data_IF_060191149375
#
_entry.id   IF_060191149375
#
_cell.length_a   1.000
_cell.length_b   1.000
_cell.length_c   1.000
_cell.angle_alpha   90.00
_cell.angle_beta   90.00
_cell.angle_gamma   90.00
#
_symmetry.space_group_name_H-M   'P 1'
#
loop_
_entity.id
_entity.type
_entity.pdbx_description
1 polymer ?
#
# COMPACT_ATOMS: atom_id res chain seq x y z
N UNK A 1 -24.05 -19.38 -57.29
CA UNK A 1 -23.59 -18.03 -58.13
C UNK A 1 -23.14 -17.34 -56.37
N UNK A 2 -21.87 -16.94 -57.12
CA UNK A 2 -20.50 -17.20 -57.36
C UNK A 2 -19.49 -16.41 -56.86
N UNK A 3 -18.60 -17.40 -56.11
CA UNK A 3 -17.00 -17.63 -56.47
C UNK A 3 -16.05 -15.92 -55.86
N UNK A 4 -15.28 -16.39 -54.79
CA UNK A 4 -13.52 -16.39 -55.10
C UNK A 4 -13.10 -15.39 -55.66
N UNK A 5 -11.89 -15.11 -55.19
CA UNK A 5 -10.78 -15.31 -55.48
C UNK A 5 -9.06 -14.56 -53.89
N UNK A 6 -8.06 -15.32 -53.48
CA UNK A 6 -7.21 -14.95 -53.65
C UNK A 6 -6.41 -13.60 -53.17
N UNK A 7 -5.11 -13.48 -52.22
CA UNK A 7 -4.17 -14.84 -51.72
C UNK A 7 -3.13 -14.00 -51.26
N UNK A 8 -2.18 -15.20 -50.22
CA UNK A 8 -0.93 -14.93 -49.21
C UNK A 8 -0.30 -13.85 -50.07
N UNK A 9 0.56 -13.32 -48.28
CA UNK A 9 1.96 -13.58 -48.78
C UNK A 9 2.92 -13.57 -47.37
N UNK A 10 3.85 -14.98 -47.60
CA UNK A 10 4.96 -15.05 -46.93
C UNK A 10 5.94 -15.01 -46.93
N UNK A 11 7.16 -14.25 -46.44
CA UNK A 11 8.39 -14.23 -46.56
C UNK A 11 9.45 -14.83 -45.74
N UNK A 12 9.83 -15.13 -46.11
CA UNK A 12 11.03 -16.09 -45.38
C UNK A 12 11.97 -15.37 -45.82
N UNK A 13 13.15 -15.49 -45.25
CA UNK A 13 15.01 -15.03 -45.23
C UNK A 13 15.54 -15.47 -44.20
N UNK A 14 16.32 -16.73 -44.38
CA UNK A 14 17.13 -17.24 -43.93
C UNK A 14 18.94 -16.83 -44.40
N UNK A 15 19.52 -16.88 -43.67
CA UNK A 15 21.24 -17.53 -44.03
C UNK A 15 22.34 -16.42 -43.25
N UNK A 16 22.92 -17.21 -42.63
CA UNK A 16 24.44 -16.26 -42.42
C UNK A 16 25.25 -16.72 -41.23
N UNK A 17 25.30 -18.06 -41.20
CA UNK A 17 26.61 -18.62 -40.22
C UNK A 17 28.02 -17.43 -40.78
N UNK A 18 28.50 -17.38 -39.68
CA UNK A 18 30.26 -17.84 -39.66
C UNK A 18 30.65 -17.78 -38.01
N UNK A 19 31.78 -19.08 -38.14
CA UNK A 19 32.06 -19.80 -36.97
C UNK A 19 33.56 -18.86 -36.42
N UNK A 20 34.40 -18.85 -35.32
CA UNK A 20 35.25 -18.40 -34.97
C UNK A 20 35.80 -19.24 -33.57
N UNK A 21 36.34 -20.58 -33.64
CA UNK A 21 36.93 -21.05 -32.73
C UNK A 21 38.46 -20.15 -32.36
N UNK A 22 38.55 -20.28 -30.94
CA UNK A 22 39.83 -20.05 -30.68
C UNK A 22 39.94 -19.88 -28.94
N UNK A 23 40.32 -20.82 -28.31
CA UNK A 23 41.66 -21.40 -27.69
C UNK A 23 41.71 -20.61 -25.71
N UNK A 24 41.53 -21.52 -24.65
CA UNK A 24 41.75 -21.36 -23.72
C UNK A 24 43.59 -21.89 -24.30
N UNK A 25 44.36 -21.61 -23.18
CA UNK A 25 44.30 -21.21 -21.53
C UNK A 25 45.58 -20.34 -20.72
N UNK A 26 45.95 -20.21 -19.30
CA UNK A 26 46.41 -20.12 -18.51
C UNK A 26 46.46 -19.99 -17.39
N UNK A 27 46.74 -20.77 -15.56
CA UNK A 27 46.60 -20.91 -14.95
C UNK A 27 47.63 -20.84 -14.08
N UNK A 28 47.47 -20.58 -12.80
CA UNK A 28 48.56 -20.25 -11.71
C UNK A 28 49.63 -20.16 -11.75
N UNK A 29 50.42 -19.40 -10.51
CA UNK A 29 50.10 -19.39 -9.00
C UNK A 29 50.75 -17.95 -8.33
N UNK A 30 50.31 -17.57 -7.20
CA UNK A 30 51.69 -17.83 -5.81
C UNK A 30 50.84 -17.29 -4.38
N UNK A 31 50.93 -18.08 -3.35
CA UNK A 31 50.65 -17.89 -2.15
C UNK A 31 51.91 -18.26 -1.40
N UNK A 32 52.34 -17.48 -0.28
CA UNK A 32 53.29 -18.58 0.64
C UNK A 32 54.02 -16.89 1.25
N UNK A 33 54.50 -17.06 2.06
CA UNK A 33 53.64 -16.80 3.60
C UNK A 33 54.38 -16.03 4.53
N UNK A 34 53.63 -15.63 5.83
CA UNK A 34 53.95 -15.03 6.80
C UNK A 34 54.94 -15.11 7.51
N UNK A 35 56.34 -14.91 8.69
CA UNK A 35 56.63 -14.96 9.52
C UNK A 35 56.26 -14.52 10.43
N UNK A 36 55.96 -14.91 12.34
CA UNK A 36 55.22 -14.68 13.37
C UNK A 36 57.11 -14.78 14.15
N UNK A 37 56.63 -14.27 15.62
CA UNK A 37 57.63 -14.04 16.73
C UNK A 37 58.69 -12.90 17.07
N UNK A 38 58.59 -12.28 18.43
CA UNK A 38 58.44 -13.03 19.42
C UNK A 38 58.69 -12.29 20.10
N UNK A 39 57.35 -12.17 21.52
CA UNK A 39 57.45 -12.62 22.72
C UNK A 39 58.90 -12.00 23.35
N UNK A 40 58.68 -11.22 24.73
CA UNK A 40 59.91 -10.91 25.64
C UNK A 40 58.62 -10.87 26.78
N UNK A 41 59.21 -11.44 27.88
CA UNK A 41 59.09 -10.74 29.03
C UNK A 41 59.92 -11.24 30.19
N UNK A 42 60.22 -11.41 31.68
CA UNK A 42 60.55 -9.63 31.99
C UNK A 42 62.15 -9.99 32.73
N UNK A 43 62.31 -8.61 33.60
CA UNK A 43 63.46 -8.47 34.72
C UNK A 43 63.58 -6.78 35.25
N UNK A 44 64.18 -6.61 36.31
CA UNK A 44 63.35 -6.24 37.79
C UNK A 44 63.39 -4.99 37.84
N UNK A 45 62.13 -4.81 39.17
CA UNK A 45 62.13 -3.41 39.68
C UNK A 45 63.14 -2.89 40.48
N UNK A 46 63.69 -1.34 40.75
CA UNK A 46 63.57 -0.48 41.40
C UNK A 46 63.04 -0.49 42.62
N UNK A 47 63.23 -0.58 43.90
CA UNK A 47 61.92 0.13 45.02
C UNK A 47 62.46 1.64 45.20
N UNK A 48 61.43 2.10 45.23
CA UNK A 48 61.31 3.67 45.61
C UNK A 48 60.33 3.98 46.76
N UNK A 49 60.39 4.54 47.92
CA UNK A 49 60.02 4.85 48.98
C UNK A 49 58.80 5.53 48.95
N UNK A 50 58.11 5.24 49.65
CA UNK A 50 56.31 5.43 49.90
C UNK A 50 56.37 7.41 50.17
N UNK A 51 55.56 8.09 49.52
CA UNK A 51 55.96 9.49 49.75
C UNK A 51 54.03 9.60 50.18
N UNK A 52 53.42 9.99 50.79
CA UNK A 52 52.28 10.49 51.63
C UNK A 52 50.80 10.38 50.81
N UNK A 53 49.69 9.68 51.05
CA UNK A 53 48.66 9.43 50.17
C UNK A 53 47.78 11.05 49.90
N UNK A 54 47.68 11.67 49.16
CA UNK A 54 46.79 12.60 48.57
C UNK A 54 45.32 11.52 48.51
N UNK A 55 44.14 11.53 49.37
CA UNK A 55 43.19 11.34 49.06
C UNK A 55 42.83 12.01 47.27
N UNK A 56 42.01 10.89 46.86
CA UNK A 56 41.68 11.37 45.69
C UNK A 56 40.17 12.02 45.10
N UNK A 57 40.08 13.11 45.30
CA UNK A 57 38.83 13.72 45.44
C UNK A 57 37.73 13.21 44.71
N UNK A 58 36.37 12.68 44.55
CA UNK A 58 35.69 11.85 43.72
C UNK A 58 35.44 12.61 42.58
N UNK A 59 35.71 12.08 41.11
CA UNK A 59 35.70 12.16 39.88
C UNK A 59 33.91 12.61 39.49
N UNK A 60 33.82 13.42 39.17
CA UNK A 60 31.95 14.05 38.86
C UNK A 60 31.89 12.69 37.82
N UNK A 61 30.93 11.93 38.00
CA UNK A 61 30.12 11.01 37.65
C UNK A 61 29.86 11.70 36.13
N UNK A 62 29.49 11.58 35.17
CA UNK A 62 28.85 12.09 33.77
C UNK A 62 27.74 12.05 33.98
N UNK A 63 27.14 13.07 34.10
CA UNK A 63 25.73 13.33 33.97
C UNK A 63 25.43 12.74 32.91
N UNK A 64 24.21 11.63 33.21
CA UNK A 64 23.54 11.10 32.13
C UNK A 64 22.79 12.18 30.97
N UNK A 65 23.12 12.38 29.68
CA UNK A 65 22.76 12.42 28.41
C UNK A 65 21.38 12.38 29.06
N UNK A 66 20.55 13.38 29.04
CA UNK A 66 18.52 13.47 28.76
C UNK A 66 18.18 12.81 27.97
N UNK A 67 18.08 11.01 27.49
CA UNK A 67 17.59 10.17 26.87
C UNK A 67 16.56 11.19 26.48
N UNK A 68 16.71 11.78 24.56
CA UNK A 68 15.34 12.26 24.39
C UNK A 68 14.18 11.54 24.89
N UNK A 69 12.85 11.69 24.91
CA UNK A 69 11.91 11.19 25.17
C UNK A 69 11.67 10.86 23.40
N UNK A 70 11.27 9.69 23.23
CA UNK A 70 11.25 9.38 22.00
C UNK A 70 9.66 10.24 21.58
N UNK A 71 10.11 11.52 20.42
CA UNK A 71 8.56 12.00 20.12
C UNK A 71 7.62 11.42 20.19
N UNK A 72 6.50 11.44 20.65
CA UNK A 72 5.35 10.56 20.41
C UNK A 72 4.69 11.29 18.88
N UNK A 73 4.69 9.56 18.21
CA UNK A 73 4.73 9.74 16.53
C UNK A 73 2.85 10.46 16.64
N UNK A 74 2.56 11.88 15.86
CA UNK A 74 1.06 12.27 15.66
C UNK A 74 0.17 10.79 15.48
N UNK A 75 -0.62 10.39 15.90
CA UNK A 75 -1.46 9.15 15.45
C UNK A 75 -2.61 10.20 14.79
N UNK A 76 -3.30 9.85 13.95
CA UNK A 76 -4.16 10.50 13.11
C UNK A 76 -5.95 10.54 14.28
N UNK A 77 -6.85 11.04 13.85
CA UNK A 77 -7.83 10.97 14.59
C UNK A 77 -8.73 10.21 13.62
N UNK A 78 -8.51 10.42 12.35
CA UNK A 78 -9.40 9.76 11.43
C UNK A 78 -8.80 8.92 10.31
N UNK A 79 -9.12 7.92 9.84
CA UNK A 79 -8.99 7.17 8.23
C UNK A 79 -10.16 7.82 7.16
N UNK A 80 -9.05 7.86 6.60
CA UNK A 80 -10.38 7.77 4.80
C UNK A 80 -9.53 7.13 3.64
N UNK A 81 -10.40 5.67 3.57
CA UNK A 81 -9.33 5.06 2.49
C UNK A 81 -10.64 5.33 1.67
N UNK A 82 -9.69 5.36 0.39
CA UNK A 82 -10.18 5.89 -0.97
C UNK A 82 -9.15 4.92 -1.81
N UNK A 83 -10.57 4.29 -2.83
CA UNK A 83 -10.63 3.33 -3.67
C UNK A 83 -10.50 3.67 -5.30
N UNK A 84 -9.59 3.84 -6.23
CA UNK A 84 -9.50 3.63 -7.56
C UNK A 84 -9.72 2.76 -7.74
N UNK A 85 -11.10 2.15 -8.17
CA UNK A 85 -11.69 0.91 -8.63
C UNK A 85 -10.58 0.69 -10.63
N UNK A 86 -9.67 -0.12 -10.78
CA UNK A 86 -9.01 -0.59 -12.02
C UNK A 86 -7.72 0.36 -12.40
N UNK A 87 -7.68 1.16 -10.96
CA UNK A 87 -6.07 2.24 -10.98
C UNK A 87 -4.75 1.15 -11.49
N UNK A 88 -4.46 1.33 -11.87
CA UNK A 88 -2.75 0.61 -12.56
C UNK A 88 -1.92 1.86 -11.92
N UNK A 89 -0.55 1.25 -11.38
CA UNK A 89 0.60 2.17 -10.81
C UNK A 89 0.74 2.94 -12.07
N UNK A 90 1.11 2.46 -13.51
CA UNK A 90 1.65 3.01 -14.28
C UNK A 90 1.00 3.96 -14.97
N UNK A 91 -0.50 3.95 -14.69
CA UNK A 91 -1.53 5.05 -15.46
C UNK A 91 -1.30 6.12 -14.41
N UNK A 92 -0.77 6.52 -13.07
CA UNK A 92 -0.82 7.73 -12.61
C UNK A 92 0.36 8.69 -13.40
N UNK A 93 1.39 8.15 -13.81
CA UNK A 93 2.58 9.00 -14.37
C UNK A 93 2.12 9.16 -16.16
N UNK A 94 0.71 8.36 -16.42
CA UNK A 94 0.75 8.72 -17.89
C UNK A 94 -1.09 9.72 -18.09
N UNK A 95 -1.45 9.57 -16.96
CA UNK A 95 -2.94 10.56 -16.89
C UNK A 95 -2.45 11.37 -15.77
N UNK A 96 -1.72 12.96 -16.09
CA UNK A 96 -1.13 13.51 -14.57
C UNK A 96 -2.56 13.76 -13.36
N UNK A 97 -1.76 12.90 -12.66
CA UNK A 97 -3.21 13.21 -11.34
C UNK A 97 -2.17 14.17 -10.35
N UNK A 98 -2.15 15.57 -10.59
CA UNK A 98 -1.35 16.81 -9.28
C UNK A 98 -1.91 16.35 -8.08
N UNK A 99 -3.10 16.24 -7.09
CA UNK A 99 -3.51 16.01 -6.40
C UNK A 99 -3.17 14.55 -5.39
N UNK A 100 -3.40 13.71 -6.14
CA UNK A 100 -2.63 12.16 -5.98
C UNK A 100 -1.11 12.38 -5.64
N UNK A 101 -0.25 12.91 -6.98
CA UNK A 101 1.22 12.82 -7.16
C UNK A 101 1.32 13.85 -5.53
N UNK A 102 0.97 14.97 -4.83
CA UNK A 102 1.45 15.68 -4.37
C UNK A 102 1.02 15.24 -2.31
N UNK A 103 -0.13 14.24 -2.53
CA UNK A 103 -0.04 13.38 -1.68
C UNK A 103 1.06 12.12 -1.34
N UNK A 104 1.29 11.47 -2.59
CA UNK A 104 2.39 10.85 -2.99
C UNK A 104 3.78 11.39 -2.34
N UNK A 105 4.11 12.78 -2.68
CA UNK A 105 5.29 14.01 -2.46
C UNK A 105 5.77 13.72 -0.98
N UNK A 106 4.50 14.18 -0.34
CA UNK A 106 3.98 14.83 1.02
C UNK A 106 4.19 13.58 2.02
N UNK A 107 3.59 12.45 1.21
CA UNK A 107 3.48 10.86 2.01
C UNK A 107 4.69 9.93 1.94
N UNK A 108 4.02 9.13 2.22
CA UNK A 108 4.90 7.45 1.78
C UNK A 108 3.92 6.26 0.75
N UNK A 109 4.76 5.84 0.06
CA UNK A 109 3.99 5.23 -1.08
C UNK A 109 4.58 3.75 -1.47
N UNK A 110 4.06 2.57 -2.36
CA UNK A 110 4.46 1.74 -2.85
C UNK A 110 3.50 1.72 -4.35
N UNK A 111 4.05 1.88 -5.49
CA UNK A 111 3.96 1.54 -6.41
C UNK A 111 4.33 -0.16 -6.92
N UNK A 112 4.17 -0.90 -6.27
CA UNK A 112 4.23 -2.48 -6.32
C UNK A 112 3.54 -3.27 -5.24
N UNK A 113 2.56 -2.63 -4.74
CA UNK A 113 1.96 -3.00 -4.07
C UNK A 113 0.41 -4.17 -4.50
N UNK A 114 0.21 -5.55 -4.02
CA UNK A 114 -0.28 -6.19 -4.95
C UNK A 114 -1.58 -6.41 -3.92
N UNK A 115 -2.98 -6.88 -5.41
CA UNK A 115 -4.39 -7.18 -5.08
C UNK A 115 -3.89 -8.93 -4.49
N UNK A 116 -5.56 -9.40 -4.42
CA UNK A 116 -5.71 -10.64 -4.52
C UNK A 116 -5.66 -11.16 -5.74
N UNK A 117 -6.17 -12.83 -5.73
CA UNK A 117 -6.25 -13.30 -6.76
C UNK A 117 -7.72 -13.86 -6.36
N UNK A 118 -8.76 -13.95 -6.99
CA UNK A 118 -9.07 -13.13 -8.49
C UNK A 118 -8.98 -11.95 -7.76
N UNK A 119 -8.06 -11.01 -9.17
CA UNK A 119 -8.09 -9.40 -9.01
C UNK A 119 -8.92 -9.37 -9.06
N UNK A 120 -10.36 -9.59 -8.95
CA UNK A 120 -11.58 -9.08 -9.01
C UNK A 120 -12.58 -7.96 -8.32
N UNK A 121 -13.50 -7.13 -8.61
CA UNK A 121 -13.22 -5.81 -7.53
C UNK A 121 -14.24 -6.23 -5.93
N UNK A 122 -15.10 -7.18 -5.95
CA UNK A 122 -15.54 -7.58 -4.69
C UNK A 122 -14.24 -8.44 -3.94
N UNK A 123 -13.86 -9.93 -4.26
CA UNK A 123 -12.99 -10.39 -3.30
C UNK A 123 -12.02 -9.59 -2.60
N UNK A 124 -11.21 -8.41 -3.89
CA UNK A 124 -10.33 -7.67 -3.41
C UNK A 124 -10.61 -6.46 -2.16
N UNK A 125 -11.96 -5.83 -2.71
CA UNK A 125 -12.43 -4.87 -1.75
C UNK A 125 -12.60 -5.77 -0.24
N UNK A 126 -13.20 -6.84 -0.49
CA UNK A 126 -13.29 -7.81 0.96
C UNK A 126 -12.37 -8.14 1.78
N UNK A 127 -11.24 -8.23 1.30
CA UNK A 127 -10.05 -8.63 1.56
C UNK A 127 -9.18 -7.01 2.11
N UNK A 128 -9.19 -6.01 1.31
CA UNK A 128 -9.12 -4.69 2.05
C UNK A 128 -9.54 -4.30 2.64
N UNK A 129 -10.62 -4.25 3.48
CA UNK A 129 -11.59 -3.86 4.32
C UNK A 129 -11.42 -5.06 5.48
N UNK A 130 -11.65 -6.21 5.55
CA UNK A 130 -11.54 -7.26 6.25
C UNK A 130 -10.11 -7.87 6.92
N UNK A 131 -8.94 -6.66 6.24
CA UNK A 131 -7.45 -7.43 6.19
C UNK A 131 -7.33 -9.35 5.97
N UNK A 132 -8.32 -10.11 5.62
CA UNK A 132 -8.42 -11.52 5.51
C UNK A 132 -7.86 -11.49 4.10
N UNK A 133 -7.43 -12.88 3.64
CA UNK A 133 -7.57 -13.58 2.16
C UNK A 133 -8.63 -13.94 2.04
N UNK A 134 -9.27 -14.09 0.81
CA UNK A 134 -10.10 -14.71 0.07
C UNK A 134 -10.78 -15.81 0.92
N UNK A 135 -9.89 -17.50 1.20
CA UNK A 135 -10.20 -18.47 1.75
C UNK A 135 -10.57 -18.42 3.28
N UNK A 136 -10.47 -17.02 4.12
CA UNK A 136 -10.81 -17.01 4.88
C UNK A 136 -12.44 -16.06 5.36
N UNK A 137 -12.39 -15.05 4.25
CA UNK A 137 -13.53 -13.92 4.47
C UNK A 137 -14.48 -14.42 3.75
N UNK A 138 -14.30 -15.66 2.26
CA UNK A 138 -15.19 -16.19 1.76
C UNK A 138 -15.78 -15.66 0.29
N UNK A 139 -15.52 -14.51 0.32
CA UNK A 139 -15.84 -13.95 -1.03
C UNK A 139 -15.59 -14.06 -2.30
N UNK A 140 -15.62 -14.78 -2.83
CA UNK A 140 -14.66 -15.21 -4.46
C UNK A 140 -15.86 -15.83 -5.37
N UNK A 141 -17.06 -14.62 -5.73
CA UNK A 141 -17.38 -14.07 -6.34
C UNK A 141 -17.42 -12.59 -6.69
N UNK A 142 -17.72 -12.16 -7.71
CA UNK A 142 -17.37 -10.74 -8.07
C UNK A 142 -19.20 -10.17 -8.68
N UNK A 143 -20.07 -11.19 -8.40
CA UNK A 143 -21.87 -10.44 -8.52
C UNK A 143 -22.15 -9.63 -7.05
N UNK A 144 -23.13 -8.56 -7.80
CA UNK A 144 -23.95 -8.45 -6.47
C UNK A 144 -25.09 -9.94 -6.33
N UNK A 145 -25.04 -10.68 -5.14
CA UNK A 145 -25.46 -12.06 -5.16
C UNK A 145 -25.80 -11.73 -3.51
N UNK A 146 -26.76 -11.05 -3.28
CA UNK A 146 -27.06 -10.35 -1.77
C UNK A 146 -27.69 -11.79 -0.85
N UNK A 147 -27.86 -13.15 -1.68
CA UNK A 147 -28.22 -14.29 -0.77
C UNK A 147 -26.67 -14.97 -0.16
N UNK A 148 -25.83 -14.52 -0.78
CA UNK A 148 -24.52 -15.03 -0.10
C UNK A 148 -23.89 -14.43 1.05
N UNK A 149 -25.17 -12.77 1.65
CA UNK A 149 -24.17 -12.40 2.99
C UNK A 149 -23.06 -11.60 2.70
N UNK A 150 -22.76 -11.28 3.72
CA UNK A 150 -21.49 -10.50 3.84
C UNK A 150 -20.33 -11.52 3.74
N UNK A 151 -18.90 -10.20 3.74
CA UNK A 151 -17.31 -10.93 4.17
C UNK A 151 -17.34 -11.79 5.69
N UNK A 152 -17.39 -12.91 5.59
CA UNK A 152 -16.78 -13.37 6.71
C UNK A 152 -15.74 -12.88 7.82
N UNK A 153 -15.95 -12.85 8.98
CA UNK A 153 -14.36 -12.38 10.33
C UNK A 153 -14.66 -10.91 10.33
N UNK A 154 -14.18 -10.15 11.15
CA UNK A 154 -14.26 -9.10 11.44
C UNK A 154 -13.70 -8.21 10.49
N UNK A 155 -14.37 -7.00 10.09
CA UNK A 155 -14.33 -6.03 9.12
C UNK A 155 -13.67 -4.98 10.24
N UNK A 156 -12.77 -3.66 9.26
CA UNK A 156 -12.08 -2.63 9.74
C UNK A 156 -13.30 -1.69 10.29
N UNK A 157 -14.40 -1.75 10.13
CA UNK A 157 -15.82 -1.22 10.20
C UNK A 157 -16.61 -1.42 10.91
N UNK A 158 -16.28 -3.05 11.65
CA UNK A 158 -17.15 -3.49 12.62
C UNK A 158 -16.21 -2.69 13.65
N UNK A 159 -14.67 -3.09 13.55
CA UNK A 159 -13.83 -2.74 14.39
C UNK A 159 -14.29 -1.08 15.23
N UNK A 160 -14.23 -0.75 13.90
CA UNK A 160 -14.87 0.83 14.48
C UNK A 160 -15.88 1.16 14.77
N UNK A 161 -17.11 -0.09 14.49
CA UNK A 161 -18.32 0.16 15.27
C UNK A 161 -18.28 -0.19 16.62
N UNK A 162 -17.64 -0.42 17.01
CA UNK A 162 -17.21 -1.63 18.32
C UNK A 162 -16.89 -0.57 19.47
N UNK A 163 -15.85 0.45 18.98
CA UNK A 163 -15.15 1.09 19.39
C UNK A 163 -16.21 2.25 19.65
N UNK A 164 -17.27 2.42 19.13
CA UNK A 164 -18.45 3.85 19.15
C UNK A 164 -17.73 4.27 17.87
N UNK A 165 -17.15 4.17 17.09
CA UNK A 165 -16.82 5.20 15.63
C UNK A 165 -17.68 5.68 14.97
N UNK A 166 -17.20 6.67 14.18
CA UNK A 166 -18.55 6.94 13.15
C UNK A 166 -18.31 6.69 11.71
N UNK A 167 -18.74 6.48 11.14
CA UNK A 167 -18.48 4.97 9.87
C UNK A 167 -19.22 5.94 8.84
N UNK A 168 -18.36 6.02 7.96
CA UNK A 168 -18.74 6.21 6.39
C UNK A 168 -18.35 5.42 5.22
N UNK A 169 -19.53 4.89 4.58
CA UNK A 169 -19.25 3.97 3.48
C UNK A 169 -19.55 4.74 2.15
N UNK A 170 -19.49 5.24 0.99
CA UNK A 170 -19.37 5.61 -0.14
C UNK A 170 -19.16 4.71 -1.54
N UNK A 171 -19.89 3.86 -2.30
CA UNK A 171 -19.47 3.05 -3.24
C UNK A 171 -20.45 3.45 -4.55
N UNK A 172 -19.52 2.80 -5.80
CA UNK A 172 -19.78 3.31 -7.05
C UNK A 172 -20.48 1.90 -7.61
N UNK A 173 -20.31 1.06 -7.00
CA UNK A 173 -20.89 -0.60 -7.60
C UNK A 173 -21.63 -1.03 -5.92
N UNK A 174 -22.62 -1.57 -6.50
CA UNK A 174 -23.00 -1.95 -5.63
C UNK A 174 -23.11 -3.14 -4.55
N UNK A 175 -22.73 -4.61 -5.32
CA UNK A 175 -22.23 -5.45 -5.06
C UNK A 175 -21.01 -5.20 -3.59
N UNK A 176 -20.55 -4.03 -3.86
CA UNK A 176 -19.71 -3.33 -2.29
C UNK A 176 -20.28 -3.61 -1.18
N UNK A 177 -21.73 -3.61 -1.07
CA UNK A 177 -22.58 -3.78 0.11
C UNK A 177 -21.90 -4.80 0.76
N UNK A 178 -21.75 -6.31 0.38
CA UNK A 178 -21.40 -7.38 0.84
C UNK A 178 -20.20 -7.38 1.35
N UNK A 179 -19.24 -6.33 1.67
CA UNK A 179 -18.02 -6.25 1.99
C UNK A 179 -18.11 -6.30 3.86
N UNK A 180 -19.29 -5.53 3.98
CA UNK A 180 -19.55 -5.30 5.77
C UNK A 180 -21.05 -5.23 5.87
N UNK A 181 -21.42 -5.78 7.22
CA UNK A 181 -22.70 -6.05 7.11
C UNK A 181 -23.35 -4.11 7.43
N UNK A 182 -24.66 -3.84 7.36
CA UNK A 182 -24.85 -2.63 7.23
C UNK A 182 -25.14 -1.80 8.60
N UNK A 183 -24.97 -2.66 9.96
CA UNK A 183 -24.74 -2.42 10.50
C UNK A 183 -23.55 -1.88 11.39
N UNK A 184 -22.34 -1.55 10.61
CA UNK A 184 -21.55 -1.68 10.33
C UNK A 184 -20.82 -0.34 10.20
N UNK A 185 -21.95 0.27 9.33
CA UNK A 185 -21.57 1.75 8.76
C UNK A 185 -23.10 2.57 9.00
N UNK A 186 -22.51 3.73 9.63
CA UNK A 186 -23.42 4.76 10.22
C UNK A 186 -24.44 5.76 8.94
N UNK A 187 -23.39 5.65 8.17
CA UNK A 187 -23.63 6.47 6.84
C UNK A 187 -23.00 5.61 5.39
N UNK A 188 -23.82 4.84 4.59
CA UNK A 188 -24.07 4.02 3.70
C UNK A 188 -24.83 4.75 2.25
N UNK A 189 -23.77 4.48 1.32
CA UNK A 189 -24.86 4.86 0.04
C UNK A 189 -24.00 4.31 -1.10
N UNK A 190 -24.79 3.82 -2.03
CA UNK A 190 -24.57 3.01 -3.27
C UNK A 190 -24.88 4.31 -4.18
N UNK A 191 -24.06 5.15 -5.34
CA UNK A 191 -24.49 5.52 -5.71
C UNK A 191 -23.94 5.08 -7.30
N UNK A 192 -24.55 4.87 -8.66
CA UNK A 192 -23.89 4.56 -9.72
C UNK A 192 -23.72 5.29 -10.57
N UNK A 193 -22.61 6.23 -10.59
CA UNK A 193 -22.23 7.74 -11.16
C UNK A 193 -20.67 7.62 -11.17
N UNK A 194 -20.08 8.85 -11.62
CA UNK A 194 -18.87 8.87 -11.96
C UNK A 194 -18.59 9.86 -10.45
N UNK A 195 -16.92 9.91 -10.22
CA UNK A 195 -16.56 10.32 -9.40
C UNK A 195 -16.53 11.39 -8.46
N UNK A 196 -16.85 12.24 -9.08
CA UNK A 196 -17.42 14.02 -8.86
C UNK A 196 -18.70 13.92 -8.18
N UNK A 197 -19.86 12.99 -8.90
CA UNK A 197 -20.88 12.89 -8.14
C UNK A 197 -21.00 12.10 -6.29
N UNK A 198 -19.78 11.15 -6.62
CA UNK A 198 -20.14 10.29 -5.56
C UNK A 198 -19.52 11.48 -4.44
N UNK A 199 -18.46 12.14 -4.71
CA UNK A 199 -17.56 13.23 -4.47
C UNK A 199 -18.44 14.36 -3.66
N UNK A 200 -19.48 14.96 -4.43
CA UNK A 200 -20.39 16.16 -4.22
C UNK A 200 -21.41 15.47 -3.03
N UNK A 201 -21.77 13.85 -3.27
CA UNK A 201 -23.23 13.50 -1.85
C UNK A 201 -21.83 13.02 -0.43
N UNK A 202 -20.86 12.64 -0.58
CA UNK A 202 -19.92 12.45 0.60
C UNK A 202 -19.45 13.79 1.31
N UNK A 203 -18.82 14.94 0.80
CA UNK A 203 -18.61 16.16 1.00
C UNK A 203 -19.47 16.41 2.53
N UNK A 204 -21.11 17.01 2.36
CA UNK A 204 -21.30 17.37 3.56
C UNK A 204 -21.75 16.26 4.77
N UNK A 205 -20.95 15.03 4.31
CA UNK A 205 -21.36 13.65 5.52
C UNK A 205 -20.16 14.37 6.21
N UNK A 206 -19.04 14.30 5.24
CA UNK A 206 -17.24 14.19 5.65
C UNK A 206 -17.29 15.45 6.71
N UNK A 207 -18.18 16.69 6.50
CA UNK A 207 -18.07 17.74 7.04
C UNK A 207 -18.56 17.66 8.76
N UNK A 208 -19.56 16.74 8.55
CA UNK A 208 -20.32 16.39 10.20
C UNK A 208 -18.87 16.10 11.09
N UNK A 209 -17.92 15.74 10.63
CA UNK A 209 -17.06 14.84 11.06
C UNK A 209 -17.13 13.22 11.08
N UNK A 210 -16.29 12.37 10.82
CA UNK A 210 -16.15 10.87 10.90
C UNK A 210 -14.74 10.57 11.66
N UNK A 211 -15.00 9.18 11.83
CA UNK A 211 -13.23 8.56 12.00
C UNK A 211 -13.06 7.52 11.29
N UNK A 212 -13.51 6.95 11.07
CA UNK A 212 -13.59 5.86 9.01
C UNK A 212 -13.89 5.79 8.28
N UNK A 213 -14.31 6.51 7.13
CA UNK A 213 -14.49 6.20 5.59
C UNK A 213 -13.73 5.82 4.56
N UNK A 214 -14.37 4.98 3.68
CA UNK A 214 -14.18 4.38 2.82
C UNK A 214 -15.33 4.92 1.33
N UNK A 215 -14.21 5.48 0.25
CA UNK A 215 -14.73 5.88 -0.47
C UNK A 215 -14.02 5.01 -1.74
N UNK A 216 -15.51 5.04 -2.96
CA UNK A 216 -15.25 3.98 -3.78
C UNK A 216 -15.21 4.90 -5.16
N UNK A 217 -14.45 5.04 -6.06
CA UNK A 217 -14.50 5.59 -7.55
C UNK A 217 -14.47 4.55 -8.70
N UNK A 218 -15.64 4.71 -9.14
CA UNK A 218 -15.82 3.27 -10.31
C UNK A 218 -15.41 3.31 -11.64
N UNK A 219 -15.18 4.30 -12.11
CA UNK A 219 -15.13 5.33 -13.40
C UNK A 219 -13.91 4.60 -14.24
N UNK A 220 -13.09 4.32 -13.79
CA UNK A 220 -12.01 4.10 -14.28
C UNK A 220 -11.71 3.06 -14.34
N UNK A 221 -12.22 1.77 -13.87
CA UNK A 221 -12.87 0.32 -14.46
C UNK A 221 -13.60 0.61 -15.18
N UNK A 222 -14.59 1.39 -15.50
CA UNK A 222 -15.68 1.54 -16.44
C UNK A 222 -15.27 1.72 -17.71
N UNK A 223 -14.16 2.47 -17.50
CA UNK A 223 -13.72 2.86 -19.00
C UNK A 223 -12.44 2.24 -19.21
N UNK A 224 -11.80 1.42 -18.74
CA UNK A 224 -10.73 0.18 -18.81
C UNK A 224 -11.37 -0.64 -19.45
N UNK A 225 -13.08 -1.19 -19.06
CA UNK A 225 -13.74 -2.07 -19.94
C UNK A 225 -14.27 -1.96 -21.12
N UNK A 226 -14.53 -0.61 -21.02
CA UNK A 226 -15.40 -0.32 -22.44
C UNK A 226 -14.09 0.03 -23.65
N UNK A 227 -13.15 0.66 -23.36
CA UNK A 227 -12.17 1.13 -24.37
C UNK A 227 -10.88 1.10 -23.93
N UNK A 228 -10.34 0.24 -23.12
CA UNK A 228 -8.92 -0.24 -22.79
C UNK A 228 -8.42 0.46 -21.71
N UNK A 229 -7.60 -0.90 -20.70
CA UNK A 229 -6.52 0.16 -19.81
C UNK A 229 -5.62 1.15 -20.30
N UNK A 230 -5.20 1.73 -19.90
CA UNK A 230 -4.56 2.57 -20.70
C UNK A 230 -4.95 3.58 -21.94
N UNK A 231 -6.27 3.38 -21.98
CA UNK A 231 -6.96 4.60 -23.35
C UNK A 231 -7.11 5.85 -22.43
N UNK A 232 -6.71 6.47 -23.51
CA UNK A 232 -7.04 8.15 -23.85
C UNK A 232 -8.66 8.13 -22.51
N UNK A 233 -9.80 7.56 -22.49
CA UNK A 233 -10.99 7.82 -22.13
C UNK A 233 -10.74 7.41 -20.79
N UNK A 234 -9.84 5.93 -20.09
CA UNK A 234 -9.25 5.92 -18.79
C UNK A 234 -8.88 7.00 -18.11
N UNK A 235 -7.63 7.58 -19.09
CA UNK A 235 -6.82 8.73 -18.81
C UNK A 235 -8.03 10.05 -18.42
N UNK A 236 -8.67 10.02 -19.41
CA UNK A 236 -9.84 11.36 -19.18
C UNK A 236 -10.15 10.76 -17.72
N UNK A 237 -10.88 10.04 -17.69
CA UNK A 237 -11.92 9.91 -15.82
C UNK A 237 -10.66 9.54 -14.50
N UNK A 238 -9.52 8.91 -15.35
CA UNK A 238 -8.20 9.38 -13.71
C UNK A 238 -8.06 11.03 -13.32
N UNK A 239 -8.15 11.86 -14.43
CA UNK A 239 -8.04 13.01 -14.15
C UNK A 239 -9.18 13.91 -13.37
N UNK A 240 -10.37 13.37 -13.55
CA UNK A 240 -11.68 13.68 -12.68
C UNK A 240 -11.09 12.81 -11.13
N UNK A 241 -11.24 12.04 -11.38
CA UNK A 241 -11.00 11.21 -10.06
C UNK A 241 -9.94 11.86 -9.35
N UNK A 242 -8.84 12.59 -9.88
CA UNK A 242 -7.55 13.47 -9.28
C UNK A 242 -8.91 14.89 -8.91
N UNK A 243 -9.49 15.64 -9.39
CA UNK A 243 -9.96 16.75 -9.38
C UNK A 243 -11.52 16.27 -7.93
N UNK A 244 -11.90 15.16 -8.14
CA UNK A 244 -12.60 14.67 -6.87
C UNK A 244 -11.89 14.68 -5.53
N UNK A 245 -10.26 14.01 -5.83
CA UNK A 245 -9.46 14.13 -4.17
C UNK A 245 -9.37 15.78 -3.87
N UNK A 246 -9.17 16.18 -4.70
CA UNK A 246 -8.67 17.97 -4.79
C UNK A 246 -10.16 18.25 -4.24
N UNK A 247 -10.88 17.97 -4.51
CA UNK A 247 -12.30 18.58 -3.78
C UNK A 247 -12.72 17.98 -2.26
N UNK A 248 -12.11 16.91 -1.76
CA UNK A 248 -12.18 15.89 -0.83
C UNK A 248 -11.32 16.90 -0.04
N UNK A 249 -10.11 16.98 -0.40
CA UNK A 249 -9.05 17.41 0.74
C UNK A 249 -8.96 19.11 0.80
N UNK A 250 -9.87 19.84 0.09
CA UNK A 250 -10.30 20.96 0.27
C UNK A 250 -11.62 21.06 0.96
N UNK A 251 -12.58 20.27 1.11
CA UNK A 251 -13.22 20.40 2.11
C UNK A 251 -13.34 19.75 3.15
N UNK A 252 -11.97 18.99 3.16
CA UNK A 252 -12.07 18.79 4.85
C UNK A 252 -11.20 19.37 5.59
N UNK A 253 -10.06 20.46 4.73
CA UNK A 253 -9.18 21.47 4.95
C UNK A 253 -10.35 22.84 5.26
N UNK A 254 -11.59 23.33 4.92
CA UNK A 254 -12.32 24.41 5.06
C UNK A 254 -12.61 23.62 6.74
N UNK A 255 -13.02 22.26 6.99
CA UNK A 255 -13.69 21.75 8.44
C UNK A 255 -12.41 21.81 9.40
N UNK A 256 -11.46 22.01 9.25
CA UNK A 256 -10.32 21.93 10.42
C UNK A 256 -9.95 20.66 10.53
N UNK A 257 -10.81 19.54 9.25
CA UNK A 257 -10.32 17.57 10.03
C UNK A 257 -8.63 17.48 9.08
N UNK A 258 -8.46 18.23 8.06
CA UNK A 258 -7.61 17.62 7.15
C UNK A 258 -6.07 17.24 7.89
N UNK A 259 -5.55 18.05 9.10
CA UNK A 259 -4.48 17.81 9.42
C UNK A 259 -4.89 16.94 10.45
N UNK A 260 -6.21 16.16 11.07
CA UNK A 260 -5.95 14.69 11.97
C UNK A 260 -6.66 13.85 10.99
N UNK A 261 -6.44 13.88 9.95
CA UNK A 261 -6.76 12.83 8.71
C UNK A 261 -5.83 11.87 8.14
N UNK A 262 -5.73 10.53 8.11
CA UNK A 262 -4.82 9.84 7.85
C UNK A 262 -5.78 9.24 6.12
N UNK A 263 -5.01 9.73 5.38
CA UNK A 263 -5.69 9.25 3.66
C UNK A 263 -4.32 8.00 3.21
N UNK A 264 -5.43 7.11 2.64
CA UNK A 264 -5.12 5.63 2.32
C UNK A 264 -5.34 5.81 1.07
N UNK A 265 -4.66 5.84 -0.28
CA UNK A 265 -5.49 6.07 -1.83
C UNK A 265 -4.72 4.44 -2.31
N UNK A 266 -5.89 3.92 -3.06
CA UNK A 266 -5.13 2.75 -3.18
C UNK A 266 -6.43 2.41 -4.81
N UNK A 267 -6.18 0.84 -5.22
CA UNK A 267 -6.77 -0.03 -5.83
C UNK A 267 -7.08 -1.00 -5.59
N UNK A 268 -8.09 -1.63 -6.40
CA UNK A 268 -8.62 -3.18 -5.67
C UNK A 268 -7.55 -3.83 -6.30
N UNK A 269 -7.76 -3.65 -8.11
CA UNK A 269 -6.68 -4.66 -8.96
C UNK A 269 -6.40 -2.86 -10.26
N UNK A 270 -5.59 -4.02 -11.13
CA UNK A 270 -4.83 -3.06 -12.36
C UNK A 270 -6.25 -3.84 -13.28
N UNK A 271 -4.90 -3.80 -14.71
CA UNK A 271 -6.06 -4.45 -15.77
C UNK A 271 -5.45 -4.47 -17.01
N UNK A 272 -5.89 -4.91 -18.21
CA UNK A 272 -5.12 -5.61 -19.26
C UNK A 272 -5.98 -5.83 -20.48
N UNK A 273 -5.45 -4.99 -21.86
CA UNK A 273 -6.66 -5.04 -22.90
C UNK A 273 -8.20 -4.59 -22.33
N UNK A 274 -9.29 -5.02 -22.70
CA UNK A 274 -10.34 -4.73 -21.86
C UNK A 274 -11.48 -5.31 -20.78
N UNK A 275 -9.81 -6.30 -19.68
CA UNK A 275 -10.38 -7.28 -18.80
C UNK A 275 -9.25 -6.91 -17.78
N UNK A 276 -10.01 -7.88 -16.40
CA UNK A 276 -8.90 -8.22 -15.65
C UNK A 276 -10.02 -9.61 -15.30
N UNK A 277 -8.84 -9.97 -13.58
CA UNK A 277 -9.19 -10.69 -12.76
C UNK A 277 -8.22 -11.95 -12.75
N UNK A 278 -7.18 -11.63 -13.78
CA UNK A 278 -5.92 -13.29 -13.97
C UNK A 278 -4.77 -12.42 -13.40
N UNK A 279 -4.03 -13.38 -13.30
CA UNK A 279 -2.67 -13.63 -12.33
C UNK A 279 -1.76 -13.02 -13.18
N UNK A 280 -1.88 -12.33 -13.83
CA UNK A 280 -1.06 -10.77 -14.87
C UNK A 280 -0.73 -9.53 -13.82
N UNK A 281 0.67 -9.64 -14.32
CA UNK A 281 1.52 -8.43 -13.45
C UNK A 281 0.42 -7.44 -13.22
N UNK A 282 0.04 -6.92 -14.75
CA UNK A 282 -1.09 -5.91 -15.06
C UNK A 282 -2.42 -5.76 -14.30
N UNK A 283 -3.03 -6.98 -13.80
CA UNK A 283 -4.27 -7.02 -13.03
C UNK A 283 -3.81 -7.11 -11.07
N UNK A 284 -2.45 -7.60 -10.94
CA UNK A 284 -2.61 -7.89 -9.75
C UNK A 284 -1.74 -6.44 -9.22
N UNK A 285 -1.22 -5.92 -9.81
CA UNK A 285 -0.02 -4.40 -9.28
C UNK A 285 -1.04 -3.32 -9.02
N UNK A 286 -1.50 -2.81 -7.86
CA UNK A 286 -1.97 -1.76 -7.35
C UNK A 286 -0.98 -0.37 -6.79
N UNK A 287 -1.41 0.71 -6.87
CA UNK A 287 -0.41 1.67 -6.06
C UNK A 287 -1.14 1.36 -4.79
N UNK A 288 -0.09 1.99 -3.75
CA UNK A 288 -0.69 2.21 -2.62
C UNK A 288 -0.28 3.55 -2.05
N UNK A 289 -1.16 4.41 -1.40
CA UNK A 289 -0.17 5.51 -0.88
C UNK A 289 -0.77 6.31 0.50
N UNK A 290 -0.39 6.63 1.24
CA UNK A 290 -0.18 6.95 2.34
C UNK A 290 0.33 8.65 3.04
N UNK A 291 -0.80 9.11 3.45
CA UNK A 291 -0.45 10.79 3.38
C UNK A 291 -1.37 11.39 5.12
N UNK A 292 -0.87 11.65 5.78
CA UNK A 292 -1.24 12.50 6.54
C UNK A 292 -0.52 12.24 8.34
N UNK A 293 -1.07 12.48 9.84
CA UNK A 293 -0.33 12.77 11.15
C UNK A 293 0.50 11.48 11.01
N UNK A 294 2.10 11.43 11.56
CA UNK A 294 3.00 10.69 11.57
C UNK A 294 3.09 10.26 10.44
N UNK A 295 2.99 9.94 9.35
CA UNK A 295 3.82 9.56 8.30
C UNK A 295 4.80 10.39 7.80
N UNK A 296 6.00 9.35 7.73
CA UNK A 296 6.98 9.86 7.22
C UNK A 296 7.22 9.46 5.49
N UNK A 297 7.47 11.19 4.99
CA UNK A 297 7.89 11.31 3.58
C UNK A 297 8.85 9.89 2.72
N UNK A 298 8.43 9.13 1.95
CA UNK A 298 9.02 8.18 0.75
C UNK A 298 8.78 6.76 0.17
N UNK A 299 9.49 6.46 -0.03
CA UNK A 299 9.05 5.05 -0.81
C UNK A 299 9.14 4.26 0.13
N UNK A 300 8.11 2.94 0.07
CA UNK A 300 7.90 2.00 1.01
C UNK A 300 8.60 1.00 0.39
N UNK A 301 9.61 -0.05 1.08
CA UNK A 301 10.23 -1.14 0.50
C UNK A 301 9.44 -2.10 0.96
N UNK A 302 8.98 -2.37 1.59
CA UNK A 302 8.04 -3.56 2.50
C UNK A 302 7.27 -3.85 1.09
N UNK A 303 6.84 -5.64 0.99
CA UNK A 303 5.93 -6.25 0.17
C UNK A 303 4.38 -5.65 0.83
N UNK A 304 3.92 -4.99 0.24
CA UNK A 304 2.16 -4.47 0.72
C UNK A 304 1.34 -5.01 0.13
N UNK A 305 0.44 -6.21 0.53
CA UNK A 305 -0.73 -6.71 -0.05
C UNK A 305 -2.11 -5.70 0.34
N UNK A 306 -2.94 -5.77 -0.38
CA UNK A 306 -4.18 -5.12 -0.50
C UNK A 306 -4.71 -5.28 0.86
N UNK A 307 -4.90 -6.66 1.83
CA UNK A 307 -4.92 -6.79 3.40
C UNK A 307 -4.64 -5.73 4.45
N UNK A 308 -3.44 -5.53 4.07
CA UNK A 308 -2.61 -4.31 4.96
C UNK A 308 -3.23 -3.21 5.04
N UNK A 309 -3.91 -2.43 3.86
CA UNK A 309 -5.21 -1.25 4.21
C UNK A 309 -5.74 -1.25 5.48
N UNK A 310 -6.39 -2.30 5.49
CA UNK A 310 -7.39 -2.41 6.87
C UNK A 310 -6.16 -2.76 8.17
N UNK A 311 -4.94 -3.23 8.14
CA UNK A 311 -4.49 -3.59 9.09
C UNK A 311 -3.59 -1.94 9.72
N UNK A 312 -3.23 -1.50 8.47
CA UNK A 312 -2.84 -0.09 9.09
C UNK A 312 -3.52 0.92 9.00
N UNK A 313 -4.74 1.17 9.23
CA UNK A 313 -5.79 1.95 9.41
C UNK A 313 -6.48 1.54 10.34
N UNK A 314 -6.32 0.32 11.04
CA UNK A 314 -6.97 -0.18 12.29
C UNK A 314 -5.49 0.45 13.33
N UNK A 315 -4.27 -0.02 13.09
CA UNK A 315 -3.15 0.66 13.77
C UNK A 315 -3.05 1.78 13.94
N UNK A 316 -3.09 2.00 12.66
CA UNK A 316 -3.50 4.33 13.28
C UNK A 316 -3.96 4.45 14.33
N UNK A 317 -5.49 4.24 14.02
CA UNK A 317 -6.61 4.32 15.00
C UNK A 317 -6.05 4.15 16.73
N UNK A 318 -5.56 3.44 16.47
CA UNK A 318 -5.34 2.79 17.76
C UNK A 318 -6.11 1.36 18.28
N UNK A 319 -6.82 0.90 17.07
CA UNK A 319 -7.52 -0.20 16.94
C UNK A 319 -6.83 -1.48 17.40
N UNK A 320 -7.00 -2.75 18.18
CA UNK A 320 -6.67 -3.90 18.20
C UNK A 320 -6.72 -4.32 16.83
N UNK A 321 -6.09 -5.34 16.09
CA UNK A 321 -5.67 -5.88 15.25
C UNK A 321 -5.94 -7.47 15.44
N UNK A 322 -7.32 -8.03 14.72
CA UNK A 322 -7.62 -9.29 15.24
C UNK A 322 -6.72 -10.03 14.45
N UNK A 323 -6.50 -11.33 15.39
CA UNK A 323 -5.32 -12.30 15.34
C UNK A 323 -5.53 -13.05 13.66
N UNK A 324 -6.92 -13.04 13.20
CA UNK A 324 -7.70 -13.86 12.13
C UNK A 324 -6.86 -13.25 10.50
N UNK A 325 -6.67 -11.36 11.31
CA UNK A 325 -5.89 -11.15 10.13
C UNK A 325 -4.93 -11.62 9.46
N UNK A 326 -4.52 -11.69 8.13
CA UNK A 326 -3.81 -11.98 7.43
C UNK A 326 -3.16 -10.53 6.91
N UNK A 327 -3.53 -9.23 6.67
CA UNK A 327 -3.18 -8.22 6.78
C UNK A 327 -1.68 -7.49 7.94
N UNK A 328 -0.53 -6.62 7.76
CA UNK A 328 0.23 -6.51 8.51
C UNK A 328 0.02 -4.61 8.42
N UNK A 329 0.23 -4.01 9.98
CA UNK A 329 0.81 -2.41 9.47
C UNK A 329 1.78 -2.33 8.82
N UNK A 330 1.81 -1.24 7.56
CA UNK A 330 2.69 -1.08 6.86
C UNK A 330 3.48 -0.16 7.90
N UNK A 331 3.94 -0.24 9.10
CA UNK A 331 4.85 0.66 9.97
C UNK A 331 6.07 1.13 9.36
N UNK A 332 6.26 0.89 8.03
CA UNK A 332 7.20 2.04 7.34
C UNK A 332 6.81 3.20 7.13
N UNK A 333 5.91 3.16 6.79
CA UNK A 333 5.42 4.74 6.30
C UNK A 333 5.53 5.35 7.64
N UNK A 334 5.53 5.33 8.53
CA UNK A 334 5.56 5.97 9.85
C UNK A 334 7.12 5.64 10.14
N UNK A 335 7.99 5.74 9.72
CA UNK A 335 9.40 5.45 10.28
C UNK A 335 9.52 3.73 10.97
N UNK A 336 9.00 3.48 10.77
CA UNK A 336 9.27 2.21 12.16
C UNK A 336 9.41 1.13 11.07
N UNK A 337 10.11 -0.40 12.44
CA UNK A 337 10.86 -0.81 11.30
C UNK A 337 9.48 -1.65 10.92
N UNK A 338 10.46 -2.56 9.09
CA UNK A 338 9.62 -3.37 8.64
C UNK A 338 9.04 -4.53 9.85
N UNK A 339 7.66 -5.06 9.75
CA UNK A 339 7.61 -6.29 10.01
C UNK A 339 7.68 -7.02 9.50
N UNK A 340 8.41 -8.48 9.95
CA UNK A 340 8.20 -9.78 9.04
C UNK A 340 7.14 -10.53 8.19
N UNK A 341 6.79 -10.46 7.16
CA UNK A 341 5.95 -11.23 6.16
C UNK A 341 6.51 -12.49 6.12
N UNK A 342 5.62 -13.67 6.45
CA UNK A 342 5.77 -15.13 6.24
C UNK A 342 5.27 -15.22 4.94
N UNK A 343 4.15 -14.84 4.55
CA UNK A 343 3.35 -15.14 3.04
C UNK A 343 3.44 -13.67 2.20
N UNK A 344 3.71 -13.86 0.79
CA UNK A 344 4.13 -12.44 0.13
C UNK A 344 2.95 -12.19 -0.72
N UNK A 345 1.89 -13.21 -0.40
CA UNK A 345 0.41 -13.16 -0.99
C UNK A 345 -0.57 -14.27 -0.70
N UNK A 346 -1.92 -13.58 -0.82
CA UNK A 346 -2.75 -14.73 -0.61
C UNK A 346 -2.60 -15.53 -1.47
N UNK A 347 -3.08 -16.88 -0.71
CA UNK A 347 -3.08 -18.31 -1.28
C UNK A 347 -4.02 -18.58 -1.94
#
# INVERSE_FOLDING_TARGET
MSRTFFSLFRLWIALGLLAGCGSFPAARPDSAPQPIAATDSPSPAPVSTAAPTSTPSPTPQPSATPTATPTEIPRPRRVLILSIDGLRPDAISLAPMPNLLELMRTGAYSMAAQTIFPSATLPSHASMLTGQCPDKHGINWNDYLPENGYAAGQSLFRLAKDAQMRTIMFVGKEKLRQVTPPETTDVYRYINDRDLVITAEIIPELQKGFDLTFIHFPTADWMGHEYGWLSPEQFSVLRRADEAIGNILAALAESGLREETLFIITADHGGHEQTHGSSLREDMTIPWIINGPGVVPGEIKVSINTTDTAATAAWALGLPIPAEWDGIPVQEAFGGLPQPRLELRCP
#
